data_IF_876010651943
#
_entry.id   IF_876010651943
#
_cell.length_a   1.000
_cell.length_b   1.000
_cell.length_c   1.000
_cell.angle_alpha   90.00
_cell.angle_beta   90.00
_cell.angle_gamma   90.00
#
_symmetry.space_group_name_H-M   'P 1'
#
loop_
_entity.id
_entity.type
_entity.pdbx_description
1 polymer ?
#
# COMPACT_ATOMS: atom_id res chain seq x y z
N UNK A 1 -14.66 11.80 -0.55
CA UNK A 1 -13.88 12.29 1.02
C UNK A 1 -13.21 11.54 1.89
N UNK A 2 -12.14 11.45 1.85
CA UNK A 2 -11.11 10.31 2.54
C UNK A 2 -11.93 9.65 3.94
N UNK A 3 -12.15 8.50 4.56
CA UNK A 3 -12.39 8.14 5.68
C UNK A 3 -11.04 8.43 6.27
N UNK A 4 -10.65 9.87 6.85
CA UNK A 4 -10.36 10.36 8.23
C UNK A 4 -11.07 11.23 9.04
N UNK A 5 -10.75 10.37 10.20
CA UNK A 5 -12.09 11.47 11.06
C UNK A 5 -11.06 11.51 12.25
N UNK A 6 -11.34 12.52 13.08
CA UNK A 6 -10.56 12.98 14.10
C UNK A 6 -11.74 12.50 15.67
N UNK A 7 -11.10 11.96 16.64
CA UNK A 7 -11.55 11.19 17.33
C UNK A 7 -10.80 11.29 18.67
N UNK A 8 -11.17 12.65 19.50
CA UNK A 8 -10.22 12.72 20.71
C UNK A 8 -8.67 13.43 19.80
N UNK A 9 -7.53 12.42 20.65
CA UNK A 9 -6.48 12.22 20.48
C UNK A 9 -5.71 11.77 19.11
N UNK A 10 -6.71 11.19 18.86
CA UNK A 10 -6.46 9.84 17.08
C UNK A 10 -7.47 10.51 16.42
N UNK A 11 -6.24 10.10 14.84
CA UNK A 11 -7.14 9.96 13.75
C UNK A 11 -7.51 8.52 13.42
N UNK A 12 -8.93 8.21 13.24
CA UNK A 12 -9.41 6.98 12.44
C UNK A 12 -9.06 7.97 10.81
N UNK A 13 -8.39 6.40 10.26
CA UNK A 13 -7.93 6.31 8.70
C UNK A 13 -8.15 4.97 8.11
N UNK A 14 -9.19 4.68 7.43
CA UNK A 14 -8.98 3.74 6.80
C UNK A 14 -8.32 3.72 5.03
N UNK A 15 -7.50 3.06 5.13
CA UNK A 15 -6.69 2.84 3.87
C UNK A 15 -6.60 1.57 3.26
N UNK A 16 -6.85 1.53 1.54
CA UNK A 16 -6.38 0.03 0.60
C UNK A 16 -5.16 0.53 0.07
N UNK A 17 -4.49 -0.68 -0.11
CA UNK A 17 -3.19 -1.10 -0.78
C UNK A 17 -3.23 -1.89 -1.60
N UNK A 18 -2.35 -2.36 -2.41
CA UNK A 18 -2.46 -3.79 -3.85
C UNK A 18 -1.40 -4.18 -3.27
N UNK A 19 -1.16 -5.72 -3.92
CA UNK A 19 0.23 -6.27 -3.38
C UNK A 19 -0.09 -6.71 -5.14
N UNK A 20 1.51 -5.92 -5.60
CA UNK A 20 1.72 -7.07 -6.99
C UNK A 20 2.81 -7.84 -6.65
N UNK A 21 3.00 -9.42 -7.46
CA UNK A 21 4.33 -9.73 -7.25
C UNK A 21 4.40 -10.06 -8.62
N UNK A 22 5.64 -9.86 -8.84
CA UNK A 22 5.96 -10.34 -10.73
C UNK A 22 7.36 -11.25 -10.10
N UNK A 23 7.79 -12.31 -10.69
CA UNK A 23 9.54 -12.95 -10.55
C UNK A 23 9.54 -12.87 -8.86
N UNK A 24 9.18 -12.64 -8.42
CA UNK A 24 9.79 -12.76 -6.87
C UNK A 24 9.86 -11.49 -6.40
N UNK A 25 9.29 -10.18 -7.22
CA UNK A 25 9.60 -8.79 -6.73
C UNK A 25 8.01 -8.47 -6.08
N UNK A 26 7.96 -7.82 -5.65
CA UNK A 26 6.57 -6.73 -4.83
C UNK A 26 7.03 -5.31 -5.50
N UNK A 27 6.02 -4.67 -6.36
CA UNK A 27 5.49 -3.30 -6.54
C UNK A 27 5.45 -2.48 -5.10
N UNK A 28 6.73 -1.65 -5.22
CA UNK A 28 5.95 -0.47 -4.31
C UNK A 28 6.86 1.01 -4.35
N UNK A 29 6.07 1.42 -3.70
CA UNK A 29 6.64 3.52 -4.04
C UNK A 29 7.67 3.49 -3.10
N UNK A 30 8.74 4.40 -2.87
CA UNK A 30 9.80 4.96 -2.68
C UNK A 30 9.24 6.66 -2.33
N UNK A 31 9.16 6.63 -0.94
CA UNK A 31 8.93 8.18 -0.25
C UNK A 31 10.51 8.85 -0.26
N UNK A 32 11.04 9.54 -1.39
CA UNK A 32 12.44 10.09 -1.33
C UNK A 32 12.45 11.15 0.01
N UNK A 33 11.43 11.80 0.24
CA UNK A 33 11.36 12.73 1.29
C UNK A 33 11.48 12.33 2.64
N UNK A 34 10.75 10.81 2.93
CA UNK A 34 10.62 10.40 4.18
C UNK A 34 11.63 8.87 4.17
N UNK A 35 12.05 9.00 3.18
CA UNK A 35 13.01 7.70 2.85
C UNK A 35 12.57 6.04 3.55
N UNK A 36 11.24 6.16 3.07
CA UNK A 36 10.60 4.56 3.25
C UNK A 36 9.33 3.87 2.55
N UNK A 37 9.36 2.94 2.39
CA UNK A 37 8.83 2.23 1.04
C UNK A 37 7.78 2.12 1.77
N UNK A 38 6.51 2.10 0.81
CA UNK A 38 5.24 1.43 0.94
C UNK A 38 4.55 0.91 0.05
N UNK A 39 3.06 -0.01 0.12
CA UNK A 39 2.61 -0.65 -0.71
C UNK A 39 1.82 0.32 -1.18
N UNK A 40 1.38 0.62 -2.80
CA UNK A 40 0.72 1.79 -3.56
C UNK A 40 -0.89 1.22 -3.18
N UNK A 41 -1.09 2.09 -2.82
CA UNK A 41 -2.43 2.76 -2.73
C UNK A 41 -2.96 3.88 -1.36
N UNK A 42 -3.99 4.32 -1.15
CA UNK A 42 -4.69 5.03 -0.50
C UNK A 42 -5.58 5.45 0.52
N UNK A 43 -6.30 6.23 0.69
CA UNK A 43 -7.36 6.26 1.79
C UNK A 43 -8.63 5.58 1.23
N UNK A 44 -9.76 5.09 1.94
CA UNK A 44 -10.66 4.96 1.05
C UNK A 44 -11.95 5.66 1.25
N UNK A 45 -12.94 6.12 0.36
CA UNK A 45 -13.74 7.44 0.56
C UNK A 45 -15.01 6.78 0.96
N UNK A 46 -15.39 7.79 1.32
CA UNK A 46 -17.06 7.44 1.83
C UNK A 46 -17.61 7.05 0.43
N UNK A 47 -18.59 5.81 0.52
CA UNK A 47 -18.80 5.16 -0.13
C UNK A 47 -18.29 4.23 -0.92
N UNK A 48 -17.18 4.20 -1.22
CA UNK A 48 -16.05 3.07 -1.71
C UNK A 48 -15.80 2.02 -1.45
N UNK A 49 -15.69 1.11 -1.82
CA UNK A 49 -14.94 -0.10 -1.54
C UNK A 49 -13.71 -0.18 -1.13
N UNK A 50 -12.87 -0.88 -0.99
CA UNK A 50 -11.73 -0.73 -0.42
C UNK A 50 -11.10 -1.58 -1.94
N UNK A 51 -11.81 -2.15 -2.65
CA UNK A 51 -10.77 -2.99 -3.90
C UNK A 51 -11.20 -1.70 -5.11
N UNK A 52 -12.33 -1.15 -4.73
CA UNK A 52 -12.43 -0.14 -6.17
C UNK A 52 -10.92 1.31 -5.96
N UNK A 53 -10.78 1.29 -4.44
CA UNK A 53 -10.21 2.37 -3.83
C UNK A 53 -8.42 1.86 -4.77
N UNK A 54 -8.32 0.81 -4.17
CA UNK A 54 -6.76 0.21 -5.00
C UNK A 54 -6.95 0.87 -6.65
N UNK A 55 -7.90 0.62 -7.03
CA UNK A 55 -8.16 0.27 -8.73
C UNK A 55 -7.95 1.97 -9.10
N UNK A 56 -8.51 2.96 -8.27
CA UNK A 56 -8.71 4.12 -8.68
C UNK A 56 -6.71 4.94 -8.07
N UNK A 57 -6.63 4.46 -6.75
CA UNK A 57 -5.37 5.02 -6.61
C UNK A 57 -4.16 4.82 -7.64
N UNK A 58 -4.52 3.53 -8.09
CA UNK A 58 -3.49 3.24 -9.24
C UNK A 58 -3.48 3.75 -10.15
N UNK A 59 -4.86 3.89 -10.84
CA UNK A 59 -5.33 4.54 -12.45
C UNK A 59 -4.72 6.16 -12.04
N UNK A 60 -4.96 7.00 -10.73
CA UNK A 60 -4.14 8.27 -10.29
C UNK A 60 -2.81 8.35 -10.33
N UNK A 61 -2.55 7.38 -9.71
CA UNK A 61 -0.86 7.29 -9.51
C UNK A 61 0.12 7.15 -10.64
N UNK A 62 -0.45 6.10 -11.45
CA UNK A 62 0.57 5.63 -12.47
C UNK A 62 0.13 5.55 -13.39
N UNK A 63 -1.40 5.97 -13.82
CA UNK A 63 -2.40 6.23 -14.79
C UNK A 63 -2.74 4.70 -15.62
N UNK A 64 -2.67 3.49 -14.88
CA UNK A 64 -2.59 2.40 -14.99
C UNK A 64 -3.94 1.49 -14.51
N UNK A 65 -4.54 0.48 -15.47
CA UNK A 65 -5.58 -0.43 -14.73
C UNK A 65 -5.00 -1.44 -14.44
N UNK A 66 -5.72 -1.66 -13.18
CA UNK A 66 -4.97 -3.38 -12.22
C UNK A 66 -6.95 -3.71 -12.59
N UNK A 67 -6.23 -5.38 -11.88
CA UNK A 67 -7.92 -6.25 -11.40
C UNK A 67 -7.35 -6.82 -10.15
N UNK A 68 -8.54 -7.38 -9.65
CA UNK A 68 -8.59 -7.31 -8.01
C UNK A 68 -8.20 -8.99 -8.20
N UNK A 69 -7.18 -9.64 -7.86
CA UNK A 69 -7.22 -11.08 -7.75
C UNK A 69 -6.66 -11.68 -6.79
N UNK A 70 -7.21 -11.18 -5.83
CA UNK A 70 -7.52 -11.70 -4.49
C UNK A 70 -7.48 -10.59 -2.75
N UNK A 71 -7.75 -11.45 -2.49
CA UNK A 71 -7.40 -10.71 -0.90
C UNK A 71 -6.48 -11.35 0.14
N UNK A 72 -5.60 -10.04 0.75
CA UNK A 72 -4.30 -10.79 1.49
C UNK A 72 -3.98 -10.45 2.61
N UNK A 73 -4.52 -9.21 3.12
CA UNK A 73 -4.65 -8.72 4.75
C UNK A 73 -5.83 -7.75 5.04
N UNK A 74 -5.78 -8.34 6.57
CA UNK A 74 -6.54 -6.47 7.11
C UNK A 74 -5.52 -6.86 8.18
N UNK A 75 -5.05 -4.95 8.33
CA UNK A 75 -4.01 -4.83 9.40
C UNK A 75 -4.96 -3.82 9.68
N UNK A 76 -4.22 -4.09 11.52
CA UNK A 76 -4.89 -2.51 12.21
C UNK A 76 -3.67 -2.05 12.43
N UNK A 77 -3.53 -1.10 12.02
CA UNK A 77 -2.56 -0.38 12.17
C UNK A 77 -2.16 0.78 12.98
N UNK A 78 -0.93 1.04 14.26
CA UNK A 78 -1.32 2.38 15.52
C UNK A 78 0.07 2.75 15.30
N UNK A 79 -0.36 4.53 14.54
CA UNK A 79 1.24 4.86 14.44
C UNK A 79 1.56 6.36 15.63
N UNK A 80 2.27 7.31 14.91
CA UNK A 80 2.29 8.46 15.41
C UNK A 80 2.95 9.54 14.14
N UNK A 81 2.43 10.24 13.61
CA UNK A 81 2.47 11.05 12.35
C UNK A 81 2.59 12.61 12.44
N UNK A 82 3.75 13.52 12.48
CA UNK A 82 3.27 14.64 12.69
C UNK A 82 2.60 15.50 13.94
N UNK A 83 2.79 14.93 14.89
CA UNK A 83 2.02 15.14 16.25
C UNK A 83 0.54 14.36 16.43
N UNK A 84 -0.06 13.31 15.63
CA UNK A 84 -1.13 12.98 15.53
C UNK A 84 -0.98 11.71 15.92
N UNK A 85 -1.73 10.90 16.89
CA UNK A 85 -1.65 9.13 16.31
C UNK A 85 -2.97 8.44 15.79
N UNK A 86 -2.46 7.98 14.94
CA UNK A 86 -3.28 7.47 13.88
C UNK A 86 -3.79 5.48 14.49
N UNK A 87 -5.43 5.53 14.95
CA UNK A 87 -5.75 4.29 14.29
C UNK A 87 -6.02 3.95 12.84
N UNK A 88 -5.65 3.45 12.05
CA UNK A 88 -5.87 2.94 11.05
C UNK A 88 -6.16 1.38 10.67
N UNK A 89 -6.97 1.47 9.57
CA UNK A 89 -7.65 -0.06 9.24
C UNK A 89 -6.71 -0.01 7.69
N UNK A 90 -6.45 -0.93 7.86
CA UNK A 90 -5.46 -1.00 5.98
C UNK A 90 -6.13 -2.65 5.56
N UNK A 91 -6.60 -2.58 4.12
CA UNK A 91 -6.98 -3.41 3.56
C UNK A 91 -5.97 -3.44 2.39
N UNK A 92 -5.84 -4.69 2.33
CA UNK A 92 -5.28 -5.24 0.87
C UNK A 92 -5.30 -6.44 -0.03
N UNK A 93 -5.05 -5.88 -0.91
CA UNK A 93 -5.97 -6.63 -2.09
C UNK A 93 -4.61 -7.30 -2.46
N UNK A 94 -4.35 -8.14 -3.48
CA UNK A 94 -3.78 -9.06 -4.74
C UNK A 94 -4.38 -8.34 -6.06
N UNK A 95 -3.28 -7.72 -6.39
CA UNK A 95 -3.53 -7.20 -8.10
C UNK A 95 -3.08 -7.17 -8.93
N UNK A 96 -2.83 -7.42 -10.39
CA UNK A 96 -2.65 -7.23 -11.66
C UNK A 96 -3.11 -6.45 -12.64
N UNK A 97 -1.76 -5.80 -13.60
CA UNK A 97 -1.98 -4.90 -14.21
C UNK A 97 -2.92 -5.82 -15.79
N UNK A 98 -4.47 -5.12 -15.75
CA UNK A 98 -4.71 -5.57 -16.93
C UNK A 98 -4.09 -5.36 -18.68
N UNK A 99 -3.64 -4.82 -18.70
CA UNK A 99 -2.78 -4.52 -20.04
C UNK A 99 -1.33 -5.48 -20.14
N UNK A 100 -1.45 -6.20 -21.09
CA UNK A 100 -0.73 -7.23 -21.17
C UNK A 100 1.19 -6.39 -21.48
N UNK A 101 1.18 -5.13 -22.12
CA UNK A 101 2.25 -4.43 -22.17
C UNK A 101 2.59 -3.84 -20.69
N UNK A 102 1.84 -3.88 -19.81
CA UNK A 102 1.99 -3.40 -18.48
C UNK A 102 2.57 -4.46 -17.74
N UNK A 103 2.35 -5.59 -17.83
CA UNK A 103 2.29 -6.98 -17.36
C UNK A 103 3.86 -6.83 -17.38
N UNK A 104 4.20 -6.43 -18.63
CA UNK A 104 5.87 -6.88 -18.76
C UNK A 104 6.75 -5.83 -18.19
N UNK A 105 6.17 -4.79 -17.48
CA UNK A 105 7.04 -3.70 -16.71
C UNK A 105 8.19 -4.57 -16.08
N UNK A 106 9.57 -3.85 -15.97
CA UNK A 106 10.49 -4.70 -14.87
C UNK A 106 10.95 -2.98 -14.52
N UNK A 107 10.48 -1.78 -14.69
CA UNK A 107 11.58 -0.86 -14.55
C UNK A 107 11.01 0.29 -14.09
N UNK A 108 11.72 1.37 -13.03
CA UNK A 108 11.01 2.28 -12.07
C UNK A 108 9.93 3.28 -12.88
N UNK A 109 9.05 3.40 -12.43
CA UNK A 109 8.04 4.00 -12.73
C UNK A 109 7.74 5.60 -11.85
N UNK A 110 6.88 6.25 -12.47
CA UNK A 110 7.01 7.81 -11.97
C UNK A 110 5.59 8.18 -11.43
N UNK A 111 5.27 8.55 -10.55
CA UNK A 111 4.24 9.10 -10.50
C UNK A 111 3.66 10.24 -11.59
N UNK A 112 1.99 9.95 -11.43
CA UNK A 112 1.79 11.28 -13.21
C UNK A 112 0.97 12.57 -11.98
N UNK A 113 0.61 12.21 -10.69
CA UNK A 113 0.01 13.62 -10.38
C UNK A 113 0.83 14.66 -9.90
N UNK A 114 2.11 14.61 -10.26
CA UNK A 114 2.87 15.76 -10.11
C UNK A 114 3.57 15.65 -8.32
N UNK A 115 3.68 14.49 -7.96
CA UNK A 115 4.54 14.02 -6.83
C UNK A 115 6.16 13.29 -7.27
N UNK A 116 6.73 14.70 -7.86
CA UNK A 116 8.06 13.92 -8.10
C UNK A 116 8.78 13.10 -7.24
N UNK A 117 8.44 13.25 -5.92
CA UNK A 117 9.26 12.69 -4.39
C UNK A 117 8.58 10.97 -4.59
N UNK A 118 7.86 10.65 -5.32
CA UNK A 118 7.69 9.24 -5.11
C UNK A 118 7.81 8.54 -6.43
N UNK A 119 8.46 7.14 -6.13
CA UNK A 119 9.15 6.70 -7.31
C UNK A 119 8.64 5.13 -7.10
N UNK A 120 7.94 4.57 -8.23
CA UNK A 120 7.31 3.06 -7.84
C UNK A 120 8.38 2.33 -8.30
N UNK A 121 8.65 1.18 -7.53
CA UNK A 121 10.07 -0.02 -7.87
C UNK A 121 9.40 -1.05 -7.46
N UNK A 122 10.26 -2.31 -8.25
CA UNK A 122 10.04 -3.44 -7.68
C UNK A 122 11.46 -3.99 -6.88
N UNK A 123 11.01 -4.52 -5.83
CA UNK A 123 11.72 -4.87 -4.58
C UNK A 123 12.00 -6.41 -4.39
N UNK A 124 13.14 -6.77 -4.59
CA UNK A 124 12.95 -8.86 -3.94
C UNK A 124 12.12 -9.01 -2.77
N UNK A 125 11.58 -9.63 -3.08
CA UNK A 125 11.13 -10.77 -1.28
C UNK A 125 11.99 -11.49 -0.69
N UNK A 126 12.91 -11.79 -1.10
CA UNK A 126 13.74 -12.50 -0.34
C UNK A 126 15.13 -10.99 0.20
N UNK A 127 14.40 -10.09 -0.39
CA UNK A 127 15.37 -9.14 0.56
C UNK A 127 14.67 -8.23 1.14
N UNK A 128 13.49 -8.16 1.33
CA UNK A 128 12.14 -7.40 1.79
C UNK A 128 12.98 -6.99 3.16
N UNK A 129 13.44 -7.81 4.49
CA UNK A 129 13.89 -7.19 5.60
C UNK A 129 14.83 -5.87 5.18
N UNK A 130 15.51 -5.42 4.08
CA UNK A 130 16.67 -4.59 4.33
C UNK A 130 16.00 -3.56 3.81
N UNK A 131 14.52 -3.24 3.50
CA UNK A 131 13.92 -2.29 2.92
C UNK A 131 13.01 -1.74 4.16
N UNK A 132 13.24 -0.17 4.36
CA UNK A 132 12.07 0.52 5.40
C UNK A 132 11.00 0.59 4.58
N UNK A 133 10.23 -0.47 4.41
CA UNK A 133 8.73 -0.59 3.93
C UNK A 133 8.04 -0.68 5.42
N UNK A 134 6.91 0.47 5.48
CA UNK A 134 5.97 0.68 6.63
C UNK A 134 4.49 0.42 5.60
N UNK A 135 3.59 -0.51 6.53
CA UNK A 135 4.06 -0.69 8.17
C UNK A 135 4.58 -1.97 8.37
N UNK A 136 5.33 -2.24 8.98
CA UNK A 136 6.39 -3.28 9.11
C UNK A 136 5.48 -4.65 9.08
N UNK A 137 4.15 -4.79 9.71
CA UNK A 137 3.53 -5.85 9.28
C UNK A 137 3.37 -6.66 7.96
N UNK A 138 3.52 -5.43 7.17
CA UNK A 138 3.39 -5.78 5.44
C UNK A 138 4.07 -6.75 5.30
N UNK A 139 5.71 -6.73 5.95
CA UNK A 139 6.70 -7.49 5.74
C UNK A 139 6.43 -9.24 5.90
N UNK A 140 5.94 -9.21 7.26
CA UNK A 140 5.50 -10.30 7.84
C UNK A 140 4.58 -10.88 6.30
N UNK A 141 3.12 -10.24 6.97
CA UNK A 141 2.35 -11.07 5.54
C UNK A 141 2.95 -11.27 4.05
N UNK A 142 3.37 -10.56 3.36
CA UNK A 142 4.10 -11.18 2.21
C UNK A 142 5.51 -12.07 2.50
N UNK A 143 6.08 -11.97 3.28
CA UNK A 143 6.99 -13.92 4.16
C UNK A 143 5.95 -14.69 4.04
N UNK A 144 4.88 -14.97 4.25
CA UNK A 144 3.99 -15.78 5.08
C UNK A 144 3.63 -16.38 3.58
N UNK A 145 3.20 -15.47 2.75
CA UNK A 145 2.53 -16.25 1.61
C UNK A 145 1.05 -16.82 1.32
N UNK A 146 0.39 -17.31 2.46
CA UNK A 146 -0.76 -17.70 2.69
C UNK A 146 -2.09 -16.36 2.88
N UNK A 147 -2.32 -16.36 2.55
CA UNK A 147 -3.68 -15.65 2.71
C UNK A 147 -4.95 -16.10 2.54
N UNK A 148 -6.21 -15.16 3.34
CA UNK A 148 -6.05 -13.68 3.86
C UNK A 148 -5.53 -14.02 5.54
N UNK A 149 -4.40 -13.03 5.61
CA UNK A 149 -3.94 -12.96 7.14
C UNK A 149 -4.37 -11.41 8.08
N UNK A 150 -4.92 -11.57 8.90
CA UNK A 150 -4.53 -9.92 9.96
C UNK A 150 -3.75 -10.35 10.57
N UNK A 151 -3.30 -8.95 10.96
CA UNK A 151 -2.21 -8.15 11.60
C UNK A 151 -2.57 -7.05 12.49
N UNK A 152 -2.21 -7.20 13.13
CA UNK A 152 -1.79 -5.63 14.34
C UNK A 152 -0.68 -5.47 14.57
N UNK A 153 -0.48 -3.77 14.13
CA UNK A 153 0.65 -3.29 13.80
C UNK A 153 0.85 -2.12 14.20
N UNK A 154 1.47 -2.23 15.55
CA UNK A 154 1.71 -1.11 16.79
C UNK A 154 3.15 -0.44 17.06
N UNK A 155 2.86 0.80 16.71
CA UNK A 155 4.12 1.70 16.70
C UNK A 155 4.09 2.61 17.67
N UNK A 156 2.84 3.10 18.79
CA UNK A 156 3.62 3.38 19.89
C UNK A 156 3.70 3.40 21.31
N UNK A 157 4.16 4.16 21.56
CA UNK A 157 4.86 4.04 22.71
C UNK A 157 4.07 4.45 24.03
#
# INVERSE_FOLDING_TARGET
MDITIDVGEYKLNVRAAGVMIHNGKVLVHNNMNSNHYALIGGRVEIGENSADTVRREIKEELGKDVQITGYVSTIENFFEMKGSKYHEIMFVHRIEFTDEEDKKIEYTMKNIEGKDYLQYEWIELSKIDQYPLLPEAVKEVLKQGKFPIHKINCDLK
#
